data_IF_230229808079
#
_entry.id   IF_230229808079
#
_cell.length_a   1.000
_cell.length_b   1.000
_cell.length_c   1.000
_cell.angle_alpha   90.00
_cell.angle_beta   90.00
_cell.angle_gamma   90.00
#
_symmetry.space_group_name_H-M   'P 1'
#
loop_
_entity.id
_entity.type
_entity.pdbx_description
1 polymer ?
#
# COMPACT_ATOMS: atom_id res chain seq x y z
N UNK A 1 -14.13 -13.29 -12.00
CA UNK A 1 -13.92 -12.01 -12.70
C UNK A 1 -11.74 -12.45 -13.33
N UNK A 2 -11.41 -12.11 -14.15
CA UNK A 2 -10.27 -12.09 -14.51
C UNK A 2 -10.03 -10.24 -14.68
N UNK A 3 -8.76 -10.03 -13.92
CA UNK A 3 -8.15 -8.78 -13.97
C UNK A 3 -6.65 -8.91 -14.31
N UNK A 4 -6.11 -7.36 -14.65
CA UNK A 4 -4.72 -7.22 -15.31
C UNK A 4 -4.07 -6.68 -14.66
N UNK A 5 -2.97 -7.13 -13.71
CA UNK A 5 -2.15 -6.12 -13.43
C UNK A 5 -0.95 -5.96 -13.30
N UNK A 6 -0.02 -5.90 -12.66
CA UNK A 6 1.13 -5.15 -13.37
C UNK A 6 2.08 -5.34 -12.15
N UNK A 7 3.41 -5.65 -11.88
CA UNK A 7 4.37 -5.41 -10.91
C UNK A 7 5.95 -5.18 -11.94
N UNK A 8 5.98 -3.68 -11.25
CA UNK A 8 7.51 -3.45 -11.85
C UNK A 8 8.73 -4.14 -10.77
N UNK A 9 9.88 -4.46 -11.77
CA UNK A 9 10.69 -5.12 -11.25
C UNK A 9 12.27 -4.89 -11.82
N UNK A 10 13.31 -5.46 -11.56
CA UNK A 10 15.13 -4.93 -12.69
C UNK A 10 14.68 -6.01 -13.65
N UNK A 11 13.87 -7.32 -13.14
CA UNK A 11 13.53 -8.39 -14.29
C UNK A 11 12.33 -9.02 -14.66
N UNK A 12 12.19 -9.99 -15.51
CA UNK A 12 11.18 -10.60 -16.14
C UNK A 12 10.81 -11.79 -15.16
N UNK A 13 9.58 -11.33 -14.34
CA UNK A 13 9.28 -12.31 -12.87
C UNK A 13 8.45 -13.53 -14.05
N UNK A 14 8.39 -14.58 -14.10
CA UNK A 14 7.20 -15.50 -15.09
C UNK A 14 6.70 -16.25 -13.80
N UNK A 15 7.13 -16.45 -12.52
CA UNK A 15 6.06 -17.21 -11.71
C UNK A 15 6.65 -16.02 -10.05
N UNK A 16 5.65 -15.30 -10.22
CA UNK A 16 5.69 -14.67 -8.28
C UNK A 16 5.39 -15.20 -7.25
N UNK A 17 6.62 -15.54 -6.40
CA UNK A 17 6.54 -15.85 -5.00
C UNK A 17 6.65 -15.18 -3.76
N UNK A 18 5.39 -15.51 -3.38
CA UNK A 18 5.60 -15.44 -1.75
C UNK A 18 6.98 -14.66 -0.99
N UNK A 19 7.59 -14.07 -0.38
CA UNK A 19 8.20 -14.07 0.50
C UNK A 19 9.76 -13.12 -0.17
N UNK A 20 10.02 -12.94 -1.55
CA UNK A 20 10.79 -12.21 -2.01
C UNK A 20 10.74 -10.62 -1.56
N UNK A 21 9.46 -10.42 -1.55
CA UNK A 21 9.62 -8.75 -1.33
C UNK A 21 10.31 -8.22 0.15
N UNK A 22 10.52 -7.41 0.02
CA UNK A 22 11.22 -6.41 1.77
C UNK A 22 9.74 -6.97 2.51
N UNK A 23 10.25 -7.33 3.61
CA UNK A 23 8.89 -7.27 4.50
C UNK A 23 8.43 -5.95 5.18
N UNK A 24 8.80 -4.68 4.92
CA UNK A 24 8.84 -3.12 5.35
C UNK A 24 8.06 -2.91 4.62
N UNK A 25 6.96 -3.26 3.88
CA UNK A 25 6.01 -2.44 2.75
C UNK A 25 4.95 -2.27 3.75
N UNK A 26 4.71 -1.71 3.18
CA UNK A 26 3.02 -1.05 3.54
C UNK A 26 1.64 -1.86 4.09
N UNK A 27 1.74 -2.90 3.31
CA UNK A 27 1.09 -3.73 3.98
C UNK A 27 1.61 -5.38 4.52
N UNK A 28 3.12 -5.22 4.69
CA UNK A 28 3.76 -6.21 5.06
C UNK A 28 4.20 -7.18 3.90
N UNK A 29 4.50 -8.64 3.83
CA UNK A 29 5.16 -9.28 2.55
C UNK A 29 4.06 -9.27 1.98
N UNK A 30 4.62 -9.31 0.99
CA UNK A 30 3.24 -9.85 -0.07
C UNK A 30 3.62 -9.36 -1.67
N UNK A 31 3.33 -9.50 -2.78
CA UNK A 31 3.69 -9.03 -3.99
C UNK A 31 2.77 -7.97 -4.88
N UNK A 32 3.36 -6.99 -4.91
CA UNK A 32 3.00 -5.58 -5.04
C UNK A 32 2.54 -5.08 -6.46
N UNK A 33 1.43 -5.09 -6.72
CA UNK A 33 0.70 -4.92 -8.14
C UNK A 33 0.37 -3.55 -8.42
N UNK A 34 -0.01 -2.89 -9.35
CA UNK A 34 -0.76 -1.71 -10.06
C UNK A 34 -1.64 -2.34 -11.39
N UNK A 35 -2.77 -1.64 -11.14
CA UNK A 35 -3.38 -1.86 -12.63
C UNK A 35 -2.57 -0.63 -13.64
N UNK A 36 -1.86 0.08 -13.52
CA UNK A 36 -1.09 1.21 -14.32
C UNK A 36 0.10 0.86 -14.27
N UNK A 37 0.17 0.27 -16.07
CA UNK A 37 1.50 0.10 -16.29
C UNK A 37 2.74 1.14 -16.24
N UNK A 38 2.45 2.32 -16.51
CA UNK A 38 3.44 3.24 -16.24
C UNK A 38 4.01 3.31 -15.22
N UNK A 39 3.19 2.99 -14.11
CA UNK A 39 3.62 3.26 -12.24
C UNK A 39 4.29 2.00 -12.39
N UNK A 40 4.03 1.11 -12.72
CA UNK A 40 5.19 -0.54 -12.84
C UNK A 40 6.28 -0.44 -13.71
N UNK A 41 6.10 0.12 -14.72
CA UNK A 41 7.47 0.43 -15.12
C UNK A 41 8.49 1.62 -14.31
N UNK A 42 7.81 2.46 -13.71
CA UNK A 42 8.46 3.47 -12.43
C UNK A 42 8.98 2.75 -11.73
N UNK A 43 8.23 1.89 -10.78
CA UNK A 43 8.73 1.02 -9.52
C UNK A 43 9.77 -0.35 -10.15
N UNK A 44 9.98 -0.23 -11.22
CA UNK A 44 10.97 -1.41 -11.73
C UNK A 44 12.67 -0.70 -12.32
N UNK A 45 12.36 0.63 -12.48
CA UNK A 45 13.78 1.28 -12.92
C UNK A 45 14.42 1.56 -11.82
N UNK A 46 15.83 1.52 -11.93
CA UNK A 46 16.82 1.66 -11.02
C UNK A 46 17.78 2.01 -11.73
N UNK A 47 18.98 2.92 -10.93
CA UNK A 47 19.55 3.93 -11.24
C UNK A 47 20.60 3.48 -12.38
N UNK A 48 21.12 2.24 -12.39
CA UNK A 48 21.96 1.14 -12.92
C UNK A 48 21.44 0.08 -13.99
N UNK A 49 20.09 0.18 -14.17
CA UNK A 49 19.53 -1.00 -14.65
C UNK A 49 18.25 -0.44 -15.36
N UNK A 50 17.66 -0.62 -16.19
CA UNK A 50 15.79 -0.67 -17.21
C UNK A 50 15.09 -1.48 -16.17
N UNK A 51 14.17 -1.12 -15.94
CA UNK A 51 12.85 -1.64 -15.57
C UNK A 51 11.94 -2.98 -16.74
N UNK A 52 11.37 -3.44 -15.62
CA UNK A 52 10.02 -4.34 -16.67
C UNK A 52 8.74 -4.02 -16.01
N UNK A 53 7.52 -3.66 -16.89
CA UNK A 53 6.23 -3.55 -15.88
C UNK A 53 5.69 -5.34 -16.49
N UNK A 54 5.80 -6.07 -15.52
CA UNK A 54 5.37 -7.16 -15.34
C UNK A 54 3.91 -7.83 -15.48
N UNK A 55 3.27 -8.25 -17.00
CA UNK A 55 1.67 -8.18 -16.92
C UNK A 55 1.16 -9.93 -16.41
N UNK A 56 0.19 -9.75 -15.43
CA UNK A 56 -0.12 -10.75 -15.48
C UNK A 56 -1.78 -11.10 -15.13
N UNK A 57 -2.81 -11.71 -15.78
CA UNK A 57 -3.83 -12.10 -15.48
C UNK A 57 -4.42 -13.10 -13.58
N UNK A 58 -5.19 -12.17 -12.81
CA UNK A 58 -5.52 -12.66 -12.15
C UNK A 58 -7.00 -13.38 -12.04
N UNK A 59 -7.12 -14.51 -11.87
CA UNK A 59 -8.64 -14.78 -11.80
C UNK A 59 -8.92 -14.28 -10.08
N UNK A 60 -10.00 -13.56 -9.66
CA UNK A 60 -10.19 -13.14 -8.51
C UNK A 60 -11.98 -13.43 -7.84
N UNK A 61 -12.19 -14.89 -8.72
CA UNK A 61 -13.34 -15.56 -8.23
C UNK A 61 -12.98 -17.08 -6.91
N UNK A 62 -13.35 -16.98 -5.89
CA UNK A 62 -12.97 -17.68 -5.04
C UNK A 62 -11.81 -17.15 -4.20
N UNK A 63 -11.48 -15.69 -4.44
CA UNK A 63 -10.47 -14.91 -3.62
C UNK A 63 -11.49 -14.30 -2.51
N UNK A 64 -10.80 -13.71 -1.50
CA UNK A 64 -11.03 -12.83 -0.45
C UNK A 64 -10.20 -11.63 -0.76
N UNK A 65 -10.84 -10.82 -0.75
CA UNK A 65 -10.78 -9.35 -1.06
C UNK A 65 -10.75 -8.16 -0.25
N UNK A 66 -9.80 -7.72 0.33
CA UNK A 66 -10.41 -6.19 0.99
C UNK A 66 -10.10 -5.15 -0.09
N UNK A 67 -10.81 -4.06 0.02
CA UNK A 67 -10.65 -3.21 -1.21
C UNK A 67 -11.09 -2.09 0.00
N UNK A 68 -9.69 -1.21 0.92
CA UNK A 68 -10.23 -0.43 1.60
C UNK A 68 -10.72 1.48 1.08
N UNK A 69 -11.16 1.35 -0.81
CA UNK A 69 -11.66 2.19 -1.13
C UNK A 69 -13.05 1.98 -1.22
N UNK A 70 -13.47 0.40 -1.09
CA UNK A 70 -15.26 0.07 -0.53
C UNK A 70 -15.61 1.32 0.46
N UNK A 71 -17.23 1.66 0.33
CA UNK A 71 -17.37 2.24 1.54
C UNK A 71 -17.62 1.39 2.73
N UNK A 72 -17.23 2.50 4.09
CA UNK A 72 -17.37 1.46 5.30
C UNK A 72 -16.09 1.56 5.62
N UNK A 73 -14.65 2.03 5.17
CA UNK A 73 -13.44 1.58 5.37
C UNK A 73 -13.05 3.73 5.13
N UNK A 74 -12.17 4.08 5.60
CA UNK A 74 -11.80 4.90 5.93
C UNK A 74 -10.23 5.24 5.68
N UNK A 75 -9.74 6.77 5.41
CA UNK A 75 -8.03 6.66 5.55
C UNK A 75 -7.30 6.53 7.16
N UNK A 76 -8.19 6.21 8.13
CA UNK A 76 -7.29 5.79 9.21
C UNK A 76 -7.65 4.24 9.65
N UNK A 77 -7.95 3.57 8.55
CA UNK A 77 -8.23 2.00 8.35
C UNK A 77 -6.26 1.51 7.52
N UNK A 78 -6.61 2.26 6.49
CA UNK A 78 -5.53 2.13 5.71
C UNK A 78 -4.17 2.43 6.09
N UNK A 79 -4.27 3.63 7.32
CA UNK A 79 -3.35 4.39 8.36
C UNK A 79 -2.78 3.13 9.04
N UNK A 80 -4.01 2.47 9.80
CA UNK A 80 -3.70 1.62 11.17
C UNK A 80 -2.96 -0.15 10.08
N UNK A 81 -3.30 -0.21 9.14
CA UNK A 81 -2.17 -0.88 8.31
C UNK A 81 -0.66 -0.91 8.15
N UNK A 82 -1.11 0.84 7.94
CA UNK A 82 0.74 0.85 7.50
C UNK A 82 1.85 1.34 8.87
N UNK A 83 0.41 2.11 9.71
CA UNK A 83 1.56 1.71 11.09
C UNK A 83 2.21 0.44 11.57
N UNK A 84 1.31 -0.41 11.49
CA UNK A 84 1.78 -2.02 11.54
C UNK A 84 3.20 -2.51 11.09
N UNK A 85 2.93 -2.01 9.86
CA UNK A 85 4.08 -2.87 8.67
C UNK A 85 5.06 -1.66 8.56
N UNK A 86 5.18 -0.30 8.63
CA UNK A 86 6.30 0.45 8.54
C UNK A 86 6.33 1.16 9.81
N UNK A 87 7.90 1.64 9.55
CA UNK A 87 8.45 2.26 11.25
C UNK A 87 8.20 3.68 11.30
N UNK A 88 7.41 4.21 12.27
CA UNK A 88 7.12 5.84 12.78
C UNK A 88 7.86 5.72 13.77
N UNK A 89 8.34 7.60 14.19
CA UNK A 89 8.53 7.93 14.77
C UNK A 89 7.64 8.33 15.93
N UNK A 90 7.60 7.67 16.82
CA UNK A 90 6.29 7.46 17.87
C UNK A 90 6.70 7.64 19.53
N UNK A 91 8.26 8.78 19.69
CA UNK A 91 9.08 9.19 20.54
C UNK A 91 8.40 10.21 21.17
N UNK A 92 7.52 11.26 20.29
CA UNK A 92 6.90 12.33 20.81
C UNK A 92 5.27 11.67 22.06
N UNK A 93 5.08 11.92 23.19
CA UNK A 93 4.01 10.97 23.62
C UNK A 93 1.79 11.30 22.63
N UNK A 94 2.38 11.94 21.65
CA UNK A 94 1.02 12.52 21.05
C UNK A 94 1.04 11.34 19.92
N UNK A 95 2.07 11.25 19.51
CA UNK A 95 2.16 10.01 18.61
C UNK A 95 2.22 8.49 18.79
N UNK A 96 2.87 8.52 19.65
CA UNK A 96 2.52 7.03 20.69
C UNK A 96 0.94 7.02 20.82
N UNK A 97 0.19 8.02 21.86
CA UNK A 97 -1.08 8.33 21.78
C UNK A 97 -2.05 7.49 20.57
N UNK A 98 -1.62 8.04 19.76
CA UNK A 98 -2.22 8.28 18.28
C UNK A 98 -2.49 6.93 17.54
N UNK A 99 -0.84 6.11 17.67
CA UNK A 99 -0.63 4.88 17.51
C UNK A 99 -1.82 3.71 18.21
N UNK A 100 -1.56 3.81 19.29
CA UNK A 100 -2.37 3.47 20.03
C UNK A 100 -4.09 3.11 19.67
N UNK A 101 -4.32 4.49 20.26
CA UNK A 101 -5.65 4.41 19.41
C UNK A 101 -6.02 3.98 18.03
N UNK A 102 -5.56 4.37 17.22
CA UNK A 102 -5.59 3.79 15.90
C UNK A 102 -5.71 2.11 15.46
N UNK A 103 -4.99 1.71 16.66
CA UNK A 103 -4.98 0.45 16.39
C UNK A 103 -6.02 -0.48 17.43
N UNK A 104 -6.43 0.11 18.42
CA UNK A 104 -7.28 -0.48 19.19
C UNK A 104 -8.82 -0.20 18.41
N UNK A 105 -8.71 0.84 17.52
CA UNK A 105 -10.10 1.33 17.20
C UNK A 105 -10.08 0.98 15.44
N UNK A 106 -9.28 0.82 14.89
CA UNK A 106 -9.41 0.77 13.20
C UNK A 106 -8.93 -0.46 12.81
N UNK A 107 -8.41 -1.38 13.27
CA UNK A 107 -7.46 -2.00 13.64
C UNK A 107 -8.57 -3.40 12.54
N UNK A 108 -8.06 -3.78 11.50
CA UNK A 108 -8.53 -4.61 10.66
C UNK A 108 -8.23 -5.78 10.35
N UNK A 109 -8.59 -7.31 10.17
CA UNK A 109 -7.98 -8.34 9.79
C UNK A 109 -7.42 -8.43 8.39
N UNK A 110 -6.41 -7.77 7.94
CA UNK A 110 -5.72 -7.96 6.55
C UNK A 110 -5.22 -9.05 6.08
N UNK A 111 -4.75 -9.58 6.94
CA UNK A 111 -3.77 -10.72 6.91
C UNK A 111 -4.55 -12.38 6.54
N UNK A 112 -5.43 -12.05 6.46
CA UNK A 112 -6.24 -13.23 6.12
C UNK A 112 -6.62 -13.01 4.43
N UNK A 113 -7.03 -12.16 4.09
CA UNK A 113 -7.43 -11.51 2.51
C UNK A 113 -5.58 -12.03 1.88
N UNK A 114 -6.95 -12.52 0.65
CA UNK A 114 -6.08 -12.93 -0.23
C UNK A 114 -5.02 -12.02 -1.46
N UNK A 115 -6.44 -10.79 -1.44
CA UNK A 115 -5.84 -9.63 -2.02
C UNK A 115 -6.10 -8.61 -1.13
N UNK A 116 -5.43 -7.37 -1.54
CA UNK A 116 -5.41 -6.22 -0.78
C UNK A 116 -5.61 -5.12 -1.62
N UNK A 117 -6.42 -4.33 -2.07
CA UNK A 117 -6.75 -2.82 -2.95
C UNK A 117 -6.34 -1.80 -1.56
N UNK A 118 -5.59 -0.86 -1.91
CA UNK A 118 -5.73 0.10 -1.16
C UNK A 118 -4.95 1.25 -1.75
N UNK A 119 -4.20 2.65 -0.95
CA UNK A 119 -3.19 3.10 -1.58
C UNK A 119 -1.63 2.57 -0.82
N UNK A 120 -0.79 3.56 -1.82
CA UNK A 120 0.52 3.44 -1.63
C UNK A 120 1.27 4.19 -0.99
N UNK A 121 1.90 4.51 -0.05
CA UNK A 121 2.80 5.16 0.37
C UNK A 121 3.89 5.03 0.39
N UNK A 122 4.63 6.00 -0.78
CA UNK A 122 6.00 5.98 -1.22
C UNK A 122 6.69 6.67 -0.55
N UNK A 123 8.15 7.41 -0.79
CA UNK A 123 8.73 7.64 0.63
C UNK A 123 8.36 9.40 0.24
N UNK A 124 7.54 10.07 -0.45
CA UNK A 124 7.12 11.27 -0.14
C UNK A 124 5.96 11.30 0.11
N UNK A 125 4.78 9.89 0.13
CA UNK A 125 3.82 10.37 1.39
C UNK A 125 3.65 10.01 2.32
N UNK A 126 4.61 8.79 2.53
CA UNK A 126 5.15 8.36 3.93
C UNK A 126 4.95 9.79 4.73
N UNK A 127 5.39 10.33 4.62
CA UNK A 127 5.62 11.80 5.61
C UNK A 127 4.58 12.32 5.97
N UNK A 128 3.38 12.48 5.17
CA UNK A 128 2.17 12.81 5.28
C UNK A 128 1.54 11.86 6.29
N UNK A 129 1.88 10.63 6.24
CA UNK A 129 1.20 10.04 7.41
C UNK A 129 1.87 10.04 8.97
N UNK A 130 3.26 10.71 8.43
CA UNK A 130 4.12 10.11 9.73
C UNK A 130 3.69 12.17 10.80
N UNK A 131 2.99 12.77 9.76
CA UNK A 131 2.70 14.57 10.29
C UNK A 131 1.33 14.26 10.17
N UNK A 132 1.01 13.54 10.10
CA UNK A 132 -0.75 13.23 10.75
C UNK A 132 -0.70 12.88 12.45
N UNK A 133 -0.01 11.62 12.40
CA UNK A 133 0.04 10.95 13.61
C UNK A 133 0.81 12.16 14.72
N UNK A 134 2.20 12.68 14.47
CA UNK A 134 2.88 13.72 15.24
C UNK A 134 2.38 15.02 15.48
N UNK A 135 1.06 15.30 14.98
CA UNK A 135 -0.48 16.38 15.26
C UNK A 135 0.60 17.79 14.35
N UNK A 136 1.05 17.76 12.77
CA UNK A 136 1.58 18.80 11.78
C UNK A 136 0.56 18.79 11.17
N UNK A 137 -0.26 17.78 11.04
CA UNK A 137 -1.36 18.02 9.45
C UNK A 137 -2.57 17.40 10.36
N UNK A 138 -3.65 17.93 10.03
CA UNK A 138 -5.10 17.64 10.01
C UNK A 138 -5.11 16.61 8.90
N UNK A 139 -6.54 15.56 10.17
CA UNK A 139 -7.38 14.03 8.96
C UNK A 139 -7.62 14.79 7.95
N UNK A 140 -8.23 16.03 7.12
CA UNK A 140 -8.47 16.60 5.85
C UNK A 140 -7.13 16.83 5.21
N UNK A 141 -6.17 17.16 5.50
CA UNK A 141 -5.02 17.71 5.09
C UNK A 141 -4.18 16.17 4.94
N UNK A 142 -4.14 15.61 5.71
CA UNK A 142 -3.63 13.66 5.06
C UNK A 142 -4.66 13.02 4.35
N UNK A 143 -5.89 12.87 4.32
CA UNK A 143 -6.84 12.70 2.99
C UNK A 143 -6.64 13.52 1.92
N UNK A 144 -6.22 14.34 1.88
CA UNK A 144 -6.22 15.04 0.39
C UNK A 144 -4.61 15.06 -0.23
N UNK A 145 -3.97 15.15 0.66
CA UNK A 145 -2.54 14.49 0.24
C UNK A 145 -2.71 13.20 -0.06
N UNK A 146 -3.48 12.64 0.29
CA UNK A 146 -3.31 10.73 0.00
C UNK A 146 -3.92 10.91 -1.98
N UNK A 147 -5.12 11.51 -1.79
CA UNK A 147 -5.87 11.83 -2.91
C UNK A 147 -5.83 12.66 -4.14
N UNK A 148 -4.26 13.62 -3.96
CA UNK A 148 -3.46 14.11 -4.93
C UNK A 148 -2.47 13.19 -5.20
N UNK A 149 -1.83 12.12 -4.39
CA UNK A 149 -0.79 11.42 -5.24
C UNK A 149 -1.70 9.79 -5.80
N UNK A 150 -2.61 9.74 -5.40
CA UNK A 150 -3.84 8.36 -6.25
C UNK A 150 -3.99 9.66 -7.64
N UNK A 151 -4.00 10.85 -7.72
CA UNK A 151 -4.31 11.62 -8.98
C UNK A 151 -3.28 11.45 -10.23
N UNK A 152 -1.86 11.89 -9.09
CA UNK A 152 -0.71 11.61 -9.73
C UNK A 152 -0.59 10.54 -10.11
N UNK A 153 -0.28 9.32 -9.52
CA UNK A 153 -0.52 7.93 -10.05
C UNK A 153 -1.33 7.09 -10.79
N UNK A 154 -2.75 7.52 -10.06
CA UNK A 154 -3.87 6.76 -11.16
C UNK A 154 -4.63 5.56 -10.94
N UNK A 155 -3.98 5.33 -9.33
CA UNK A 155 -4.89 4.60 -8.76
C UNK A 155 -4.10 3.76 -7.36
N UNK A 156 -5.09 3.18 -6.56
CA UNK A 156 -4.70 2.27 -5.55
C UNK A 156 -4.22 1.11 -5.84
N UNK A 157 -3.03 0.54 -5.32
CA UNK A 157 -2.24 -1.01 -5.76
C UNK A 157 -2.53 -2.01 -5.19
N UNK A 158 -3.15 -3.24 -5.86
CA UNK A 158 -3.45 -4.45 -5.11
C UNK A 158 -2.34 -5.01 -5.08
N UNK A 159 -2.72 -5.89 -3.75
CA UNK A 159 -1.62 -6.48 -3.09
C UNK A 159 -1.93 -8.36 -3.24
N UNK A 160 -1.45 -9.16 -3.49
CA UNK A 160 -1.40 -10.31 -4.48
C UNK A 160 -0.38 -11.14 -3.78
N UNK A 161 -1.19 -12.21 -2.49
CA UNK A 161 -0.03 -12.91 -2.16
C UNK A 161 0.55 -14.34 -2.45
N UNK A 162 -0.24 -14.85 -3.73
CA UNK A 162 0.26 -16.17 -4.42
C UNK A 162 1.54 -15.73 -4.56
#
# INVERSE_FOLDING_TARGET
>A
MEKTIYHGSDHIIEKPKFGYGKPYNDYGIGFYCTQNPNMAKEWGVGIDHNGYANRYKIECDGLTILDLNAPGYTMLHWLTILLENREFDTSAPLAAEAKEYLMNTFHLDYKSADIIIGYRADDSYFSFASDFINGAISYRQLCNAMRLGCLLYTSPSPRDTE
#
